data_IF_231243282464
#
_entry.id   IF_231243282464
#
_cell.length_a   1.000
_cell.length_b   1.000
_cell.length_c   1.000
_cell.angle_alpha   90.00
_cell.angle_beta   90.00
_cell.angle_gamma   90.00
#
_symmetry.space_group_name_H-M   'P 1'
#
loop_
_entity.id
_entity.type
_entity.pdbx_description
1 polymer ?
#
# COMPACT_ATOMS: atom_id res chain seq x y z
N UNK A 1 -24.02 20.99 1.51
CA UNK A 1 -24.29 20.18 2.41
C UNK A 1 -23.56 18.87 1.98
N UNK A 2 -24.04 18.42 0.16
CA UNK A 2 -23.45 17.14 -0.42
C UNK A 2 -22.03 17.77 -0.96
N UNK A 3 -21.53 18.57 -1.30
CA UNK A 3 -20.16 18.60 -1.34
C UNK A 3 -19.24 18.01 0.07
N UNK A 4 -19.58 19.07 0.85
CA UNK A 4 -18.81 19.01 2.06
C UNK A 4 -18.75 17.61 2.84
N UNK A 5 -19.95 16.91 2.88
CA UNK A 5 -20.25 15.40 2.97
C UNK A 5 -19.20 14.84 2.55
N UNK A 6 -19.46 15.10 0.74
CA UNK A 6 -18.38 13.79 0.18
C UNK A 6 -17.11 14.37 0.37
N UNK A 7 -16.48 15.87 0.84
CA UNK A 7 -15.02 15.78 1.33
C UNK A 7 -14.72 15.38 2.18
N UNK A 8 -15.50 15.12 3.37
CA UNK A 8 -15.26 13.98 4.63
C UNK A 8 -15.22 12.90 4.34
N UNK A 9 -15.73 12.31 3.68
CA UNK A 9 -15.87 10.62 3.00
C UNK A 9 -14.59 10.46 2.10
N UNK A 10 -13.74 11.53 1.77
CA UNK A 10 -13.04 11.42 0.90
C UNK A 10 -11.80 11.54 1.69
N UNK A 11 -11.27 12.42 2.26
CA UNK A 11 -10.91 12.33 3.24
C UNK A 11 -10.68 11.24 4.36
N UNK A 12 -11.42 10.64 5.15
CA UNK A 12 -11.86 9.51 5.80
C UNK A 12 -11.49 7.96 5.73
N UNK A 13 -11.94 8.24 3.78
CA UNK A 13 -11.64 7.31 2.91
C UNK A 13 -9.84 7.21 2.77
N UNK A 14 -9.01 8.58 2.57
CA UNK A 14 -7.74 8.46 2.18
C UNK A 14 -7.39 7.87 3.91
N UNK A 15 -7.38 8.44 4.73
CA UNK A 15 -7.27 7.70 6.32
C UNK A 15 -7.36 6.67 6.50
N UNK A 16 -7.82 5.46 6.11
CA UNK A 16 -8.58 4.37 6.13
C UNK A 16 -7.33 3.98 4.90
N UNK A 17 -7.30 3.94 3.56
CA UNK A 17 -6.26 3.88 2.46
C UNK A 17 -4.51 3.83 3.44
N UNK A 18 -4.34 4.69 3.97
CA UNK A 18 -3.22 5.03 4.72
C UNK A 18 -3.03 3.97 6.12
N UNK A 19 -4.04 3.52 6.74
CA UNK A 19 -4.28 2.41 7.88
C UNK A 19 -4.19 1.21 7.07
N UNK A 20 -3.91 0.90 5.94
CA UNK A 20 -4.31 -0.24 5.23
C UNK A 20 -2.75 0.06 4.71
N UNK A 21 -1.82 0.99 4.28
CA UNK A 21 -0.67 1.08 3.77
C UNK A 21 0.26 0.63 4.93
N UNK A 22 0.18 1.20 6.32
CA UNK A 22 0.73 0.80 7.11
C UNK A 22 0.71 -0.39 8.19
N UNK A 23 -0.71 -1.09 7.87
CA UNK A 23 -0.68 -2.60 8.17
C UNK A 23 -0.44 -3.33 7.38
N UNK A 24 0.25 -3.30 5.79
CA UNK A 24 0.63 -3.74 4.87
C UNK A 24 2.18 -3.71 5.58
N UNK A 25 2.82 -2.74 5.73
CA UNK A 25 4.38 -2.17 5.53
C UNK A 25 4.69 -2.41 7.16
N UNK A 26 4.06 -2.63 8.39
CA UNK A 26 4.21 -3.44 9.62
C UNK A 26 4.40 -4.99 9.88
N UNK A 27 3.50 -5.79 8.61
CA UNK A 27 3.31 -6.81 8.16
C UNK A 27 4.42 -7.16 7.88
N UNK A 28 4.79 -6.73 6.31
CA UNK A 28 5.48 -7.06 5.97
C UNK A 28 7.27 -6.95 6.77
N UNK A 29 7.77 -5.70 7.21
CA UNK A 29 8.90 -5.46 8.32
C UNK A 29 8.70 -6.82 9.35
N UNK A 30 7.19 -7.30 9.87
CA UNK A 30 7.59 -7.84 10.90
C UNK A 30 7.95 -9.45 10.66
N UNK A 31 7.34 -9.75 9.20
CA UNK A 31 7.37 -11.09 8.29
C UNK A 31 9.23 -11.12 7.99
N UNK A 32 9.63 -10.17 8.12
CA UNK A 32 11.44 -10.44 7.71
C UNK A 32 12.12 -10.50 8.66
N UNK A 33 11.64 -9.89 9.87
CA UNK A 33 12.36 -10.30 11.34
C UNK A 33 11.92 -11.84 11.54
N UNK A 34 10.39 -12.43 11.64
CA UNK A 34 10.34 -13.46 12.08
C UNK A 34 11.33 -14.96 11.78
N UNK A 35 11.68 -15.70 12.77
CA UNK A 35 12.34 -16.84 12.55
C UNK A 35 11.51 -17.99 12.63
N UNK A 36 10.26 -17.86 14.03
CA UNK A 36 9.88 -19.16 13.54
C UNK A 36 8.22 -19.00 13.32
N UNK A 37 6.98 -19.75 13.07
CA UNK A 37 5.91 -19.80 12.53
C UNK A 37 5.13 -19.24 13.55
N UNK A 38 5.50 -18.84 14.87
CA UNK A 38 4.42 -18.70 16.03
C UNK A 38 4.74 -16.66 15.76
N UNK A 39 5.72 -16.52 14.93
CA UNK A 39 6.05 -14.98 15.25
C UNK A 39 5.47 -14.70 13.99
N UNK A 40 5.20 -15.27 13.18
CA UNK A 40 4.46 -14.74 12.05
C UNK A 40 3.21 -15.16 11.73
N UNK A 41 2.31 -15.51 12.59
CA UNK A 41 1.03 -15.10 12.80
C UNK A 41 0.20 -14.15 13.21
N UNK A 42 0.94 -13.12 13.97
CA UNK A 42 0.21 -11.92 13.92
C UNK A 42 0.17 -10.84 12.76
N UNK A 43 1.62 -11.28 12.23
CA UNK A 43 1.97 -10.67 10.59
C UNK A 43 1.51 -10.91 9.64
N UNK A 44 0.52 -12.23 9.36
CA UNK A 44 -0.33 -12.62 8.66
C UNK A 44 -1.76 -12.14 8.68
N UNK A 45 -2.21 -12.26 10.17
CA UNK A 45 -3.53 -11.56 10.49
C UNK A 45 -3.41 -10.11 9.95
N UNK A 46 -2.34 -9.44 10.39
CA UNK A 46 -2.21 -8.09 10.04
C UNK A 46 -2.55 -7.74 8.37
N UNK A 47 -1.95 -8.35 7.62
CA UNK A 47 -2.05 -8.56 6.20
C UNK A 47 -3.67 -9.17 5.75
N UNK A 48 -4.33 -9.98 6.61
CA UNK A 48 -5.49 -10.26 6.22
C UNK A 48 -6.63 -9.31 6.39
N UNK A 49 -5.95 -8.78 7.67
CA UNK A 49 -7.00 -7.15 8.30
C UNK A 49 -6.97 -6.21 7.14
N UNK A 50 -5.87 -5.57 6.48
CA UNK A 50 -5.54 -4.74 5.47
C UNK A 50 -6.32 -5.37 4.23
N UNK A 51 -6.37 -6.67 3.75
CA UNK A 51 -6.79 -6.94 2.86
C UNK A 51 -8.43 -6.81 2.78
N UNK A 52 -8.73 -6.94 4.09
CA UNK A 52 -10.19 -7.04 4.33
C UNK A 52 -10.57 -5.62 4.13
N UNK A 53 -10.57 -4.69 4.37
CA UNK A 53 -10.92 -3.28 4.24
C UNK A 53 -10.47 -2.58 3.29
N UNK A 54 -8.95 -2.83 2.89
CA UNK A 54 -8.16 -2.18 2.54
C UNK A 54 -8.45 -1.50 0.65
N UNK A 55 -9.28 -3.02 0.44
CA UNK A 55 -9.79 -2.72 -1.19
C UNK A 55 -11.34 -1.46 -1.14
N UNK A 56 -11.66 -1.39 -0.09
CA UNK A 56 -13.16 -1.11 0.31
C UNK A 56 -12.51 0.75 -0.01
N UNK A 57 -11.61 0.84 0.79
CA UNK A 57 -10.91 2.40 1.10
C UNK A 57 -10.58 2.67 0.35
N UNK A 58 -10.12 1.97 -0.97
CA UNK A 58 -9.25 2.42 -2.33
C UNK A 58 -10.68 2.66 -3.11
N UNK A 59 -11.19 2.20 -2.99
CA UNK A 59 -13.07 2.57 -4.10
C UNK A 59 -13.33 3.61 -3.77
N UNK A 60 -13.24 3.62 -2.33
CA UNK A 60 -14.58 4.50 -1.79
C UNK A 60 -13.64 6.69 -2.23
N UNK A 61 -12.22 6.34 -1.67
CA UNK A 61 -11.48 7.54 -1.63
C UNK A 61 -11.81 7.98 -3.36
N UNK A 62 -11.43 6.80 -4.17
CA UNK A 62 -11.66 7.06 -5.76
C UNK A 62 -12.96 7.86 -5.99
N UNK A 63 -14.52 7.07 -5.44
CA UNK A 63 -15.21 7.14 -5.80
C UNK A 63 -16.13 8.82 -5.02
N UNK A 64 -15.35 9.35 -4.21
CA UNK A 64 -15.44 10.97 -3.38
C UNK A 64 -14.64 11.48 -4.15
N UNK A 65 -13.37 11.43 -4.44
CA UNK A 65 -12.24 11.94 -4.84
C UNK A 65 -12.83 12.40 -6.81
N UNK A 66 -13.53 11.67 -7.15
CA UNK A 66 -14.26 11.57 -8.63
C UNK A 66 -15.76 12.50 -8.82
N UNK A 67 -15.85 12.39 -7.41
CA UNK A 67 -17.64 13.58 -7.66
C UNK A 67 -16.77 14.69 -7.41
N UNK A 68 -15.82 14.55 -6.72
CA UNK A 68 -15.35 16.45 -6.49
C UNK A 68 -14.57 16.77 -7.13
N UNK A 69 -13.77 15.73 -8.21
CA UNK A 69 -13.42 16.36 -9.46
C UNK A 69 -14.14 17.14 -10.52
N UNK A 70 -15.22 16.47 -10.55
CA UNK A 70 -16.33 16.49 -11.19
C UNK A 70 -17.44 18.23 -10.41
N UNK A 71 -18.13 17.93 -9.42
CA UNK A 71 -18.59 19.06 -9.06
C UNK A 71 -17.96 20.22 -8.48
N UNK A 72 -16.68 20.29 -8.11
CA UNK A 72 -15.88 21.08 -7.76
C UNK A 72 -14.49 21.93 -8.40
N UNK A 73 -14.00 20.70 -8.81
CA UNK A 73 -12.28 20.98 -9.30
C UNK A 73 -12.40 21.43 -10.71
N UNK A 74 -12.81 21.31 -11.53
CA UNK A 74 -13.31 21.69 -12.79
C UNK A 74 -11.93 20.89 -13.74
N UNK A 75 -11.37 19.60 -13.36
CA UNK A 75 -10.46 18.27 -14.11
C UNK A 75 -9.21 19.05 -14.57
N UNK A 76 -8.43 19.83 -13.73
CA UNK A 76 -7.41 20.21 -13.60
C UNK A 76 -6.20 19.50 -13.86
N UNK A 77 -4.81 19.47 -13.96
CA UNK A 77 -3.96 18.45 -14.60
C UNK A 77 -3.54 17.38 -13.28
N UNK A 78 -3.47 17.74 -11.86
CA UNK A 78 -3.09 17.60 -10.77
C UNK A 78 -4.24 16.26 -10.86
N UNK A 79 -5.21 16.39 -11.25
CA UNK A 79 -6.44 15.43 -11.29
C UNK A 79 -6.06 13.87 -11.69
N UNK A 80 -5.03 14.03 -12.82
CA UNK A 80 -4.45 13.18 -14.12
C UNK A 80 -3.55 12.64 -13.15
N UNK A 81 -2.25 13.07 -12.68
CA UNK A 81 -1.46 12.81 -11.35
C UNK A 81 -1.89 11.78 -10.59
N UNK A 82 -2.70 12.31 -10.03
CA UNK A 82 -3.36 11.70 -8.84
C UNK A 82 -4.43 10.28 -9.36
N UNK A 83 -5.27 10.50 -10.23
CA UNK A 83 -5.57 9.55 -10.94
C UNK A 83 -4.48 7.68 -11.50
N UNK A 84 -3.74 8.36 -11.74
CA UNK A 84 -2.50 8.14 -12.23
C UNK A 84 -1.96 7.24 -11.19
N UNK A 85 -1.57 7.63 -10.21
CA UNK A 85 -0.85 7.41 -9.12
C UNK A 85 -1.84 6.89 -8.62
N UNK A 86 -3.07 6.63 -8.05
CA UNK A 86 -3.90 6.06 -7.54
C UNK A 86 -4.53 4.33 -8.19
N UNK A 87 -3.79 4.52 -9.69
CA UNK A 87 -3.94 3.02 -10.06
C UNK A 87 -2.79 2.37 -10.11
N UNK A 88 -1.46 2.97 -9.86
CA UNK A 88 -0.45 2.52 -9.74
C UNK A 88 -0.66 2.19 -8.29
N UNK A 89 -0.80 2.50 -7.22
CA UNK A 89 -0.94 1.98 -6.30
C UNK A 89 -1.79 0.99 -6.10
N UNK A 90 -2.54 0.54 -6.98
CA UNK A 90 -3.63 -0.36 -6.62
C UNK A 90 -3.40 -1.92 -7.38
N UNK A 91 -2.58 -1.23 -8.67
CA UNK A 91 -1.95 -2.60 -9.32
C UNK A 91 -0.85 -3.07 -8.22
N UNK A 92 -0.17 -2.21 -8.20
CA UNK A 92 1.38 -2.84 -7.13
C UNK A 92 0.65 -3.73 -6.03
N UNK A 93 -0.44 -3.65 -5.67
CA UNK A 93 -1.10 -4.00 -4.18
C UNK A 93 -1.89 -5.67 -4.46
N UNK A 94 -2.09 -5.84 -5.67
CA UNK A 94 -3.08 -6.39 -5.95
C UNK A 94 -2.86 -8.03 -5.80
N UNK A 95 -1.87 -8.42 -6.30
CA UNK A 95 -0.73 -9.89 -6.36
C UNK A 95 -0.56 -10.49 -4.66
N UNK A 96 -0.15 -9.20 -4.04
CA UNK A 96 0.95 -9.43 -2.93
C UNK A 96 -0.07 -9.64 -2.03
N UNK A 97 -0.67 -8.59 -1.35
CA UNK A 97 -1.21 -8.29 -0.09
C UNK A 97 -2.59 -8.95 0.11
N UNK A 98 -3.31 -8.55 -1.31
CA UNK A 98 -4.49 -9.44 -1.22
C UNK A 98 -4.88 -10.63 -2.47
N UNK A 99 -3.84 -11.18 -2.71
CA UNK A 99 -3.94 -12.10 -3.85
C UNK A 99 -2.95 -13.57 -3.31
N UNK A 100 -2.45 -14.34 -4.19
CA UNK A 100 -2.41 -15.53 -3.95
C UNK A 100 -1.59 -15.84 -3.11
N UNK A 101 -0.55 -14.52 -2.93
CA UNK A 101 0.86 -14.91 -2.19
C UNK A 101 0.22 -14.59 -0.19
N UNK A 102 -0.65 -13.74 0.02
CA UNK A 102 -1.58 -13.84 1.18
C UNK A 102 -2.36 -15.17 1.44
N UNK A 103 -2.93 -15.67 0.24
CA UNK A 103 -3.66 -17.17 0.65
C UNK A 103 -2.38 -18.06 0.69
N UNK A 104 -1.50 -18.30 0.21
CA UNK A 104 -0.53 -19.46 0.93
C UNK A 104 0.10 -19.28 2.17
N UNK A 105 0.44 -17.95 2.31
CA UNK A 105 0.63 -17.60 3.72
C UNK A 105 -0.47 -18.37 5.13
N UNK A 106 -1.55 -17.37 4.65
CA UNK A 106 -2.69 -18.55 5.29
C UNK A 106 -2.98 -19.72 5.64
N UNK A 107 -2.48 -20.58 4.45
CA UNK A 107 -2.83 -21.95 4.33
C UNK A 107 -1.43 -22.41 4.88
N UNK A 108 -0.55 -21.96 4.74
CA UNK A 108 0.72 -22.70 5.66
C UNK A 108 0.83 -22.26 7.39
N UNK A 109 0.29 -20.88 7.46
CA UNK A 109 -0.07 -20.80 9.02
C UNK A 109 -0.91 -21.88 9.83
N UNK A 110 -1.79 -22.43 9.00
CA UNK A 110 -3.08 -22.91 9.35
C UNK A 110 -2.49 -24.58 9.36
N UNK A 111 -1.58 -25.03 8.92
CA UNK A 111 -1.14 -26.53 9.17
C UNK A 111 -0.71 -26.84 9.96
N UNK A 112 -0.27 -25.51 10.77
CA UNK A 112 0.47 -26.21 12.16
C UNK A 112 1.81 -27.43 12.08
N UNK A 113 2.03 -27.81 10.74
CA UNK A 113 3.44 -28.81 10.65
C UNK A 113 4.97 -28.30 10.79
N UNK A 114 5.43 -28.78 11.97
CA UNK A 114 7.03 -28.14 12.08
C UNK A 114 7.95 -28.13 11.13
N UNK A 115 7.49 -29.18 9.79
CA UNK A 115 7.91 -29.52 8.94
C UNK A 115 8.02 -28.20 7.68
N UNK A 116 6.69 -27.34 7.79
CA UNK A 116 6.36 -26.25 7.06
C UNK A 116 7.51 -25.29 7.08
N UNK A 117 7.89 -24.98 8.62
CA UNK A 117 8.52 -24.20 8.95
C UNK A 117 9.62 -23.84 7.82
N UNK A 118 10.64 -24.64 7.44
CA UNK A 118 11.73 -24.16 6.48
C UNK A 118 11.12 -23.81 4.86
N UNK A 119 10.03 -24.53 4.54
CA UNK A 119 9.66 -23.71 3.28
C UNK A 119 9.50 -22.67 3.32
N UNK A 120 8.90 -22.22 4.28
CA UNK A 120 8.07 -20.92 4.91
C UNK A 120 9.13 -19.66 4.59
N UNK A 121 10.03 -19.86 5.36
CA UNK A 121 11.73 -18.94 5.58
C UNK A 121 11.82 -18.69 4.32
N UNK A 122 11.54 -19.61 3.36
CA UNK A 122 12.23 -18.94 1.83
C UNK A 122 10.76 -18.35 1.10
N UNK A 123 9.92 -18.18 1.62
CA UNK A 123 8.42 -17.38 0.84
C UNK A 123 8.02 -16.61 1.32
N UNK A 124 8.14 -16.44 3.24
CA UNK A 124 8.28 -15.03 3.80
C UNK A 124 9.14 -14.23 3.71
N UNK A 125 10.40 -14.16 3.47
CA UNK A 125 11.61 -13.54 3.42
C UNK A 125 11.94 -12.52 1.85
N UNK A 126 10.49 -12.64 0.78
CA UNK A 126 10.70 -12.15 -0.64
C UNK A 126 10.99 -10.39 -0.33
N UNK A 127 12.32 -10.51 -1.35
CA UNK A 127 13.00 -9.01 -0.78
C UNK A 127 11.43 -7.60 -1.76
N UNK A 128 11.12 -8.40 -2.66
CA UNK A 128 9.79 -7.85 -3.43
C UNK A 128 8.71 -7.41 -2.92
N UNK A 129 8.45 -7.66 -1.55
CA UNK A 129 6.93 -7.55 -1.23
C UNK A 129 7.60 -5.75 -0.34
N UNK A 130 9.11 -6.34 0.16
CA UNK A 130 9.46 -4.89 1.08
C UNK A 130 9.57 -3.27 0.02
N UNK A 131 9.95 -3.76 -1.13
CA UNK A 131 9.74 -2.75 -2.62
C UNK A 131 8.46 -2.22 -2.50
N UNK A 132 7.81 -3.71 -2.78
CA UNK A 132 6.09 -3.00 -3.06
C UNK A 132 5.43 -2.24 -2.07
N UNK A 133 5.79 -2.22 -1.00
CA UNK A 133 5.02 -1.69 -0.07
C UNK A 133 5.88 -0.42 0.24
N UNK A 134 6.97 0.10 0.18
CA UNK A 134 7.78 1.15 0.01
C UNK A 134 7.02 2.15 -1.28
N UNK A 135 7.57 1.42 -1.87
CA UNK A 135 7.00 2.14 -3.47
C UNK A 135 5.72 2.50 -3.49
N UNK A 136 4.70 1.90 -2.47
CA UNK A 136 3.07 2.04 -2.58
C UNK A 136 2.84 3.28 -1.55
N UNK A 137 3.86 3.22 -0.19
CA UNK A 137 4.57 4.61 0.61
C UNK A 137 4.12 5.59 -0.15
N UNK A 138 5.42 5.79 -0.65
CA UNK A 138 5.79 6.76 -1.83
C UNK A 138 4.86 7.37 -2.70
N UNK A 139 4.25 6.63 -3.19
CA UNK A 139 3.03 7.27 -4.22
C UNK A 139 1.74 7.53 -3.67
N UNK A 140 1.34 7.14 -2.14
CA UNK A 140 0.39 7.59 -1.43
C UNK A 140 0.69 9.13 -0.76
N UNK A 141 2.24 9.24 -0.40
CA UNK A 141 2.45 10.48 0.09
C UNK A 141 2.85 11.57 -1.12
N UNK A 142 3.32 11.44 -1.92
CA UNK A 142 3.49 11.53 -2.99
C UNK A 142 2.00 12.24 -3.77
N UNK A 143 1.25 11.19 -3.58
CA UNK A 143 -0.69 11.75 -4.02
C UNK A 143 -0.64 12.97 -2.90
N UNK A 144 -0.67 12.52 -1.53
CA UNK A 144 -1.03 13.97 -0.41
C UNK A 144 -0.48 15.18 -1.04
N UNK A 145 0.70 15.23 -1.10
CA UNK A 145 1.61 16.14 -2.08
C UNK A 145 0.90 17.16 -3.06
N UNK A 146 -0.04 16.26 -3.80
CA UNK A 146 0.06 16.74 -5.23
C UNK A 146 -1.54 16.94 -4.95
N UNK A 147 -2.31 16.50 -4.28
CA UNK A 147 -3.96 17.11 -3.84
C UNK A 147 -3.47 18.32 -3.20
N UNK A 148 -2.23 18.49 -2.08
CA UNK A 148 -2.27 19.23 -1.11
C UNK A 148 -1.85 20.92 -2.21
N UNK A 149 -0.61 20.72 -2.78
CA UNK A 149 -0.36 21.82 -2.99
C UNK A 149 -1.05 22.08 -5.25
N UNK A 150 -1.75 21.05 -5.52
CA UNK A 150 -2.21 21.20 -6.85
C UNK A 150 -1.35 21.64 -7.59
N UNK A 151 0.00 20.96 -7.97
CA UNK A 151 1.10 22.10 -9.03
C UNK A 151 0.53 21.49 -10.36
N UNK A 152 1.26 22.37 -10.86
CA UNK A 152 0.85 21.72 -13.14
C UNK A 152 1.05 20.28 -12.84
N UNK A 153 0.33 19.60 -13.91
CA UNK A 153 0.97 18.62 -14.54
C UNK A 153 2.38 18.04 -14.49
N UNK A 154 3.12 18.73 -14.91
CA UNK A 154 4.58 18.30 -14.87
C UNK A 154 5.07 18.32 -13.30
N UNK A 155 5.11 18.94 -12.51
CA UNK A 155 5.51 19.28 -10.88
C UNK A 155 5.09 17.66 -10.08
N UNK A 156 3.76 17.62 -9.89
CA UNK A 156 2.91 16.55 -9.79
C UNK A 156 3.59 15.21 -10.53
N UNK A 157 4.07 14.52 -11.82
CA UNK A 157 4.28 13.86 -12.32
C UNK A 157 5.69 13.94 -11.70
N UNK A 158 6.31 15.10 -10.96
CA UNK A 158 8.08 14.80 -10.99
C UNK A 158 8.21 13.78 -9.78
N UNK A 159 7.28 14.88 -8.58
CA UNK A 159 6.94 13.90 -7.15
C UNK A 159 6.57 12.94 -7.09
N UNK A 160 5.42 12.39 -7.64
CA UNK A 160 5.29 11.06 -7.80
C UNK A 160 5.92 10.28 -7.87
N UNK A 161 7.01 10.79 -9.21
CA UNK A 161 8.28 9.77 -9.50
C UNK A 161 9.30 9.61 -8.57
N UNK A 162 9.35 10.68 -7.99
CA UNK A 162 10.69 10.85 -7.10
C UNK A 162 10.54 9.89 -5.90
N UNK A 163 9.07 10.21 -5.52
CA UNK A 163 8.59 9.23 -4.44
C UNK A 163 8.70 7.62 -4.63
N UNK A 164 8.10 7.42 -5.27
CA UNK A 164 8.10 6.25 -6.39
C UNK A 164 10.03 5.60 -6.26
N UNK A 165 10.91 6.46 -7.04
CA UNK A 165 11.88 6.66 -6.77
C UNK A 165 12.93 6.25 -5.78
N UNK A 166 11.93 6.72 -4.51
CA UNK A 166 13.28 6.68 -2.71
C UNK A 166 12.71 5.39 -2.72
N UNK A 167 11.18 5.28 -2.87
CA UNK A 167 11.00 3.47 -2.30
C UNK A 167 11.76 2.69 -3.03
N UNK A 168 12.28 2.92 -4.48
CA UNK A 168 13.13 1.75 -4.93
C UNK A 168 14.55 1.97 -4.42
N UNK A 169 14.59 2.96 -4.46
CA UNK A 169 16.46 3.10 -3.84
C UNK A 169 16.90 2.40 -2.32
N UNK A 170 15.54 2.73 -1.82
CA UNK A 170 15.30 2.67 0.05
C UNK A 170 15.49 0.52 -0.26
N UNK A 171 15.23 0.40 -1.20
CA UNK A 171 14.69 -1.55 -1.20
C UNK A 171 15.92 -1.69 -1.85
N UNK A 172 16.92 -1.22 -2.41
CA UNK A 172 17.93 -1.63 -3.06
C UNK A 172 19.93 -1.20 -1.92
N UNK A 173 19.05 -0.74 -0.90
CA UNK A 173 20.47 -1.00 0.12
C UNK A 173 20.46 -2.80 0.57
N UNK A 174 21.65 -3.03 0.38
CA UNK A 174 22.47 -4.60 0.60
C UNK A 174 22.30 -4.50 2.07
N UNK A 175 21.32 -5.82 2.45
CA UNK A 175 21.26 -6.21 3.61
C UNK A 175 22.55 -6.10 4.45
N UNK A 176 23.78 -5.71 4.82
CA UNK A 176 24.76 -5.96 5.29
C UNK A 176 24.43 -5.80 7.19
N UNK A 177 23.66 -6.55 7.17
CA UNK A 177 23.27 -6.86 8.55
C UNK A 177 23.20 -7.98 9.42
N UNK A 178 24.63 -8.85 9.26
CA UNK A 178 24.57 -10.09 10.24
C UNK A 178 24.38 -9.74 12.03
N UNK A 179 22.89 -10.19 12.02
CA UNK A 179 23.03 -10.81 13.38
C UNK A 179 22.24 -12.20 13.03
#
# INVERSE_FOLDING_TARGET
MLHTTALVLHILSAIAVFASLALDWLATAGLRRAERLQDVRPWVWALQVSAAFGPWARIAVLGFGLFLAFDAWSWQGWIIVALASWLALVLLGGGAFTGRTLRQMVALVNTEEADAAAPFASQVRVPWMWVLVLTRLGLAVGLVFDMTLKPSLVIGAIMVLVGAGVGLALSQRPSNASY
#
